data_IF_357841054481
#
_entry.id   IF_357841054481
#
_cell.length_a   1.000
_cell.length_b   1.000
_cell.length_c   1.000
_cell.angle_alpha   90.00
_cell.angle_beta   90.00
_cell.angle_gamma   90.00
#
_symmetry.space_group_name_H-M   'P 1'
#
loop_
_entity.id
_entity.type
_entity.pdbx_description
1 polymer ?
#
# COMPACT_ATOMS: atom_id res chain seq x y z
N UNK A 1 -10.35 -6.60 -17.11
CA UNK A 1 -9.55 -6.39 -15.77
C UNK A 1 -11.08 -6.69 -15.08
N UNK A 2 -10.59 -7.33 -13.84
CA UNK A 2 -11.86 -8.23 -12.80
C UNK A 2 -11.80 -7.38 -11.28
N UNK A 3 -12.80 -7.27 -10.82
CA UNK A 3 -12.58 -6.58 -9.38
C UNK A 3 -13.38 -7.50 -8.13
N UNK A 4 -12.95 -7.38 -6.85
CA UNK A 4 -13.52 -8.08 -6.27
C UNK A 4 -13.12 -7.33 -4.84
N UNK A 5 -14.23 -7.90 -3.90
CA UNK A 5 -14.26 -7.04 -2.67
C UNK A 5 -13.90 -7.38 -1.48
N UNK A 6 -12.64 -6.84 -0.85
CA UNK A 6 -12.35 -7.46 0.48
C UNK A 6 -12.46 -7.12 1.51
N UNK A 7 -13.23 -8.12 2.74
CA UNK A 7 -13.21 -7.57 3.49
C UNK A 7 -12.24 -7.32 5.35
N UNK A 8 -11.96 -5.58 5.31
CA UNK A 8 -10.26 -6.24 5.81
C UNK A 8 -11.13 -5.76 7.68
N UNK A 9 -9.83 -5.38 8.52
CA UNK A 9 -9.49 -4.63 9.41
C UNK A 9 -9.88 -3.35 9.59
N UNK A 10 -9.54 -2.75 8.35
CA UNK A 10 -9.74 -1.06 8.20
C UNK A 10 -10.86 -0.74 6.99
N UNK A 11 -12.02 -1.55 7.13
CA UNK A 11 -12.78 -1.42 6.17
C UNK A 11 -12.91 -2.36 5.01
N UNK A 12 -13.86 -2.29 4.01
CA UNK A 12 -14.00 -2.63 2.57
C UNK A 12 -12.81 -2.07 1.38
N UNK A 13 -12.05 -3.28 1.08
CA UNK A 13 -11.10 -2.90 0.00
C UNK A 13 -11.65 -3.64 -1.83
N UNK A 14 -11.60 -2.73 -2.54
CA UNK A 14 -11.63 -2.88 -4.02
C UNK A 14 -10.59 -3.21 -4.94
N UNK A 15 -10.49 -4.22 -4.93
CA UNK A 15 -9.00 -4.86 -5.65
C UNK A 15 -9.64 -5.40 -7.50
N UNK A 16 -8.59 -4.56 -7.81
CA UNK A 16 -8.58 -4.64 -9.49
C UNK A 16 -7.68 -5.57 -9.98
N UNK A 17 -7.82 -5.99 -10.63
CA UNK A 17 -6.21 -6.83 -11.56
C UNK A 17 -6.51 -7.48 -12.94
N UNK A 18 -5.45 -7.44 -13.56
CA UNK A 18 -5.36 -8.28 -14.91
C UNK A 18 -5.05 -9.38 -14.67
N UNK A 19 -4.63 -10.07 -16.18
CA UNK A 19 -4.13 -11.35 -15.89
C UNK A 19 -2.19 -11.72 -15.45
N UNK A 20 -2.21 -10.16 -15.62
CA UNK A 20 -0.41 -9.76 -15.19
C UNK A 20 0.12 -9.78 -13.69
N UNK A 21 -1.52 -9.50 -13.12
CA UNK A 21 -1.08 -8.75 -11.86
C UNK A 21 -2.22 -8.20 -10.91
N UNK A 22 -2.20 -7.68 -10.16
CA UNK A 22 -3.00 -6.74 -9.42
C UNK A 22 -2.27 -5.29 -9.79
N UNK A 23 -3.52 -4.30 -10.12
CA UNK A 23 -3.37 -3.53 -10.37
C UNK A 23 -3.97 -2.16 -9.75
N UNK A 24 -4.79 -2.58 -8.88
CA UNK A 24 -5.30 -1.42 -7.77
C UNK A 24 -6.23 -1.72 -6.63
N UNK A 25 -5.77 -1.06 -5.27
CA UNK A 25 -6.49 -1.37 -4.27
C UNK A 25 -7.10 -0.16 -4.14
N UNK A 26 -8.02 0.12 -3.71
CA UNK A 26 -9.24 1.27 -3.13
C UNK A 26 -9.60 0.97 -1.84
N UNK A 27 -9.10 2.06 -0.91
CA UNK A 27 -9.68 1.86 0.40
C UNK A 27 -10.67 2.72 0.90
N UNK A 28 -11.72 2.37 1.87
CA UNK A 28 -12.87 2.92 2.41
C UNK A 28 -13.58 2.92 0.98
N UNK A 29 -13.75 1.54 0.56
CA UNK A 29 -14.56 0.92 -0.46
C UNK A 29 -16.53 0.93 0.21
N UNK A 30 -17.09 1.27 -0.46
CA UNK A 30 -18.60 0.97 0.01
C UNK A 30 -18.99 0.00 0.25
N UNK A 31 -19.67 -0.59 1.34
CA UNK A 31 -20.11 -2.22 1.95
C UNK A 31 -21.33 -2.46 0.77
N UNK A 32 -21.82 -1.35 -0.10
CA UNK A 32 -23.38 -1.36 -0.86
C UNK A 32 -22.94 -2.32 -1.89
N UNK A 33 -21.97 -3.02 -2.07
CA UNK A 33 -22.08 -3.99 -2.71
C UNK A 33 -22.64 -5.10 -2.77
N UNK A 34 -23.00 -5.24 -3.76
CA UNK A 34 -23.96 -6.34 -3.81
C UNK A 34 -23.10 -8.13 -3.56
N UNK A 35 -23.21 -8.33 -2.59
CA UNK A 35 -22.54 -10.04 -2.69
C UNK A 35 -21.04 -10.11 -3.14
N UNK A 36 -20.19 -10.09 -1.82
CA UNK A 36 -18.65 -10.37 -2.45
C UNK A 36 -18.03 -11.61 -2.48
N UNK A 37 -18.85 -12.26 -3.78
CA UNK A 37 -18.38 -13.55 -3.81
C UNK A 37 -16.87 -13.52 -3.87
N UNK A 38 -16.45 -15.09 -3.54
CA UNK A 38 -15.66 -15.11 -3.20
C UNK A 38 -14.33 -15.33 -4.63
N UNK A 39 -13.21 -14.53 -4.78
CA UNK A 39 -12.42 -14.38 -6.08
C UNK A 39 -12.37 -15.88 -6.61
N UNK A 40 -12.52 -16.36 -7.91
CA UNK A 40 -12.26 -17.12 -8.27
C UNK A 40 -11.02 -17.06 -9.35
N UNK A 41 -10.68 -16.12 -9.76
CA UNK A 41 -9.52 -15.10 -10.85
C UNK A 41 -8.11 -15.62 -10.12
N UNK A 42 -7.03 -16.16 -10.40
CA UNK A 42 -5.90 -16.63 -9.55
C UNK A 42 -5.15 -15.32 -9.19
N UNK A 43 -5.13 -14.38 -10.01
CA UNK A 43 -4.55 -13.20 -8.90
C UNK A 43 -5.27 -12.54 -7.70
N UNK A 44 -6.93 -12.55 -7.42
CA UNK A 44 -7.71 -11.91 -6.60
C UNK A 44 -7.41 -12.57 -5.46
N UNK A 45 -7.35 -14.56 -6.14
CA UNK A 45 -7.36 -15.43 -4.84
C UNK A 45 -5.91 -15.32 -3.75
N UNK A 46 -4.94 -14.87 -4.69
CA UNK A 46 -3.69 -14.54 -4.00
C UNK A 46 -3.46 -13.61 -3.62
N UNK A 47 -4.07 -12.62 -4.03
CA UNK A 47 -4.04 -11.59 -3.14
C UNK A 47 -4.68 -11.50 -1.62
N UNK A 48 -6.16 -12.26 -1.71
CA UNK A 48 -6.94 -12.19 -0.87
C UNK A 48 -6.10 -13.05 0.22
N UNK A 49 -5.43 -13.97 -0.06
CA UNK A 49 -4.97 -15.27 0.60
C UNK A 49 -3.67 -14.35 1.49
N UNK A 50 -2.63 -13.41 0.70
CA UNK A 50 -2.03 -13.00 1.54
C UNK A 50 -2.34 -11.44 2.25
N UNK A 51 -3.63 -11.02 1.75
CA UNK A 51 -4.27 -10.08 3.08
C UNK A 51 -4.66 -10.59 4.17
N UNK A 52 -4.99 -11.65 4.08
CA UNK A 52 -5.56 -12.65 4.98
C UNK A 52 -4.29 -12.50 6.40
N UNK A 53 -3.41 -13.11 5.60
CA UNK A 53 -2.28 -13.67 6.24
C UNK A 53 -1.29 -12.19 6.55
N UNK A 54 -1.28 -10.76 5.94
CA UNK A 54 -1.13 -9.78 6.64
C UNK A 54 -1.47 -8.96 7.47
N UNK A 55 -3.00 -9.04 7.63
CA UNK A 55 -3.48 -8.32 8.85
C UNK A 55 -3.90 -9.59 9.68
N UNK A 56 -3.17 -10.68 9.56
CA UNK A 56 -3.54 -11.70 10.31
C UNK A 56 -2.25 -11.58 11.77
N UNK A 57 -1.00 -10.86 11.36
CA UNK A 57 0.53 -10.27 11.66
C UNK A 57 1.21 -12.01 11.20
N UNK A 58 0.89 -12.72 10.32
CA UNK A 58 1.69 -13.75 9.74
C UNK A 58 2.33 -13.46 8.33
N UNK A 59 2.36 -12.23 7.89
CA UNK A 59 3.27 -11.97 6.42
C UNK A 59 3.69 -10.26 6.65
N UNK A 60 4.78 -10.51 6.57
CA UNK A 60 5.54 -9.19 6.20
C UNK A 60 6.05 -8.44 4.74
N UNK A 61 5.80 -9.45 4.05
CA UNK A 61 6.52 -9.43 2.73
C UNK A 61 5.10 -9.82 1.63
N UNK A 62 4.89 -9.06 0.38
CA UNK A 62 3.45 -9.58 -0.63
C UNK A 62 4.27 -9.65 -1.62
N UNK A 63 3.23 -11.02 -2.23
CA UNK A 63 4.49 -12.29 -3.93
C UNK A 63 3.83 -11.90 -4.26
N UNK A 64 2.68 -11.40 -4.45
CA UNK A 64 1.49 -10.89 -5.88
C UNK A 64 2.15 -10.80 -6.60
N UNK A 65 1.93 -10.87 -7.88
CA UNK A 65 2.35 -10.29 -8.77
C UNK A 65 1.56 -8.43 -9.06
N UNK A 66 2.68 -7.66 -9.48
CA UNK A 66 1.76 -6.43 -9.43
C UNK A 66 1.82 -6.13 -11.50
N UNK A 67 0.78 -4.84 -11.84
CA UNK A 67 0.84 -4.87 -13.09
C UNK A 67 0.62 -3.03 -12.72
N UNK A 68 1.55 -2.52 -12.96
CA UNK A 68 1.87 -1.25 -12.95
C UNK A 68 0.71 -0.42 -14.53
N UNK A 69 1.03 -1.04 -15.54
CA UNK A 69 -0.14 -0.69 -16.85
C UNK A 69 1.33 0.12 -17.07
N UNK A 70 0.67 1.89 -18.18
CA UNK A 70 1.49 2.62 -18.36
C UNK A 70 1.80 3.91 -17.48
N UNK A 71 1.95 3.42 -16.16
CA UNK A 71 2.27 4.30 -15.22
C UNK A 71 3.34 5.39 -15.84
N UNK A 72 3.75 6.46 -15.32
CA UNK A 72 4.70 7.11 -15.75
C UNK A 72 6.28 6.81 -14.98
N UNK A 73 7.03 6.39 -15.79
CA UNK A 73 8.33 5.58 -15.22
C UNK A 73 8.92 6.43 -13.86
N UNK A 74 8.74 7.12 -13.49
CA UNK A 74 9.49 8.41 -12.25
C UNK A 74 8.62 7.15 -11.25
N UNK A 75 7.17 7.11 -11.31
CA UNK A 75 6.21 6.84 -10.57
C UNK A 75 6.54 5.43 -10.06
N UNK A 76 6.79 4.85 -10.85
CA UNK A 76 6.92 3.29 -11.17
C UNK A 76 8.01 2.89 -9.91
N UNK A 77 9.26 3.92 -10.22
CA UNK A 77 10.22 3.48 -9.61
C UNK A 77 10.63 4.15 -8.18
N UNK A 78 9.67 4.98 -7.90
CA UNK A 78 9.53 5.73 -6.40
C UNK A 78 8.69 4.27 -5.75
N UNK A 79 7.68 3.81 -6.34
CA UNK A 79 6.63 2.73 -6.27
C UNK A 79 7.87 1.51 -5.70
N UNK A 80 8.89 0.98 -6.80
CA UNK A 80 9.33 0.15 -6.30
C UNK A 80 10.60 0.39 -5.21
N UNK A 81 10.75 1.87 -5.20
CA UNK A 81 12.00 1.89 -3.80
C UNK A 81 10.98 1.90 -2.44
N UNK A 82 9.68 2.30 -2.64
CA UNK A 82 8.58 2.07 -1.59
C UNK A 82 8.39 0.67 -0.85
N UNK A 83 8.41 -0.49 -1.32
CA UNK A 83 8.68 -1.69 -1.82
C UNK A 83 9.63 -2.31 -0.69
N UNK A 84 10.78 -1.69 -0.89
CA UNK A 84 11.81 -1.64 0.03
C UNK A 84 12.07 -1.21 1.38
N UNK A 85 11.12 -0.68 1.86
CA UNK A 85 11.07 -0.02 3.36
C UNK A 85 10.70 -1.47 3.87
N UNK A 86 11.66 -1.74 4.93
CA UNK A 86 11.12 -3.01 5.86
C UNK A 86 9.66 -3.39 6.67
N UNK A 87 9.04 -4.15 6.95
CA UNK A 87 8.07 -3.99 7.59
C UNK A 87 8.04 -3.70 8.53
N UNK A 88 7.53 -2.52 9.41
CA UNK A 88 7.65 -2.52 11.02
C UNK A 88 8.36 -0.89 10.75
N UNK A 89 9.00 -0.59 9.46
CA UNK A 89 9.87 0.26 9.55
C UNK A 89 9.39 1.83 8.91
N UNK A 90 9.93 2.44 8.87
CA UNK A 90 9.39 4.18 8.32
C UNK A 90 10.83 4.88 7.59
N UNK A 91 10.67 5.51 6.51
CA UNK A 91 11.82 6.20 5.57
C UNK A 91 11.04 7.37 5.51
N UNK A 92 11.22 8.87 5.57
CA UNK A 92 11.12 10.19 4.93
C UNK A 92 11.18 10.18 3.78
N UNK A 93 10.22 11.08 2.84
CA UNK A 93 10.61 11.25 1.55
C UNK A 93 11.45 11.80 1.15
N UNK A 94 12.53 12.47 2.04
CA UNK A 94 13.99 12.65 1.36
C UNK A 94 14.67 11.00 1.82
N UNK A 95 14.41 10.27 2.48
CA UNK A 95 15.22 8.95 2.16
C UNK A 95 14.84 8.47 1.26
N UNK A 96 13.74 8.28 0.63
CA UNK A 96 13.67 7.88 -0.73
C UNK A 96 13.93 8.39 -1.47
N UNK A 97 14.27 9.70 -1.87
CA UNK A 97 14.46 10.81 -2.83
C UNK A 97 16.13 10.67 -2.87
N UNK A 98 16.90 10.33 -1.54
CA UNK A 98 18.39 10.02 -1.84
C UNK A 98 18.50 8.35 -2.72
N UNK A 99 17.56 7.61 -2.02
CA UNK A 99 17.91 6.68 -2.67
C UNK A 99 18.00 6.27 -3.84
N UNK A 100 16.69 6.90 -4.74
CA UNK A 100 16.92 7.21 -6.22
C UNK A 100 18.03 7.96 -6.65
N UNK A 101 19.00 8.57 -6.19
CA UNK A 101 19.94 8.98 -6.60
C UNK A 101 19.47 10.92 -7.05
N UNK A 102 17.92 11.27 -6.18
CA UNK A 102 18.38 12.72 -6.21
C UNK A 102 17.48 13.23 -5.10
N UNK A 103 18.32 13.75 -4.53
CA UNK A 103 17.97 13.69 -2.94
C UNK A 103 17.08 15.62 -3.15
N UNK A 104 16.83 16.23 -4.20
CA UNK A 104 16.05 17.29 -4.42
C UNK A 104 14.98 16.86 -4.81
N UNK A 105 14.78 15.59 -5.05
CA UNK A 105 13.10 15.06 -5.50
C UNK A 105 11.99 14.99 -4.62
N UNK A 106 12.30 15.44 -3.48
CA UNK A 106 11.10 14.88 -2.35
C UNK A 106 9.85 15.36 -2.89
N UNK A 107 9.52 16.48 -3.72
CA UNK A 107 8.17 16.76 -3.70
C UNK A 107 7.54 16.15 -4.69
N UNK A 108 8.57 15.58 -5.95
CA UNK A 108 8.14 15.02 -6.56
C UNK A 108 7.75 13.44 -6.17
N UNK A 109 8.45 12.86 -5.29
CA UNK A 109 8.89 11.76 -4.81
C UNK A 109 7.76 11.79 -3.84
N UNK A 110 6.91 12.41 -3.40
CA UNK A 110 5.60 12.66 -1.98
C UNK A 110 4.21 12.51 -3.59
N UNK A 111 4.33 13.46 -4.48
CA UNK A 111 3.20 13.13 -5.43
C UNK A 111 3.22 11.17 -6.12
N UNK A 112 4.64 11.24 -6.25
CA UNK A 112 4.14 10.06 -6.80
C UNK A 112 3.43 8.90 -5.39
N UNK A 113 4.00 8.49 -4.01
CA UNK A 113 3.83 8.44 -3.07
C UNK A 113 2.31 8.98 -3.17
N UNK A 114 1.59 9.88 -3.50
CA UNK A 114 0.06 10.20 -3.24
C UNK A 114 -0.43 9.29 -4.48
N UNK A 115 -0.06 8.90 -5.64
CA UNK A 115 -0.73 8.10 -6.74
C UNK A 115 -0.23 6.82 -6.84
N UNK A 116 -0.24 6.38 -5.31
CA UNK A 116 0.00 4.63 -5.41
C UNK A 116 -1.18 4.01 -5.68
N UNK A 117 -1.30 2.85 -6.45
CA UNK A 117 -2.64 2.81 -6.97
C UNK A 117 -3.15 1.54 -6.27
N UNK A 118 -1.42 0.83 -5.20
CA UNK A 118 -1.96 -0.24 -4.33
C UNK A 118 -1.37 -0.29 -2.92
N UNK A 119 -1.98 0.56 -2.37
CA UNK A 119 -1.68 0.47 -0.96
C UNK A 119 -1.89 -0.21 -0.36
N UNK A 120 -0.86 -0.06 1.40
CA UNK A 120 -0.27 -1.52 1.76
C UNK A 120 0.63 -2.18 1.15
N UNK A 121 -0.04 -3.20 -0.24
CA UNK A 121 0.84 -3.35 -1.35
C UNK A 121 2.59 -3.09 -1.30
N UNK A 122 2.46 -1.62 -1.76
CA UNK A 122 3.16 -1.03 -1.89
C UNK A 122 3.23 0.32 -0.93
N UNK A 123 4.04 -0.03 0.02
CA UNK A 123 3.99 0.31 1.67
C UNK A 123 3.94 1.86 1.60
N UNK A 124 2.94 2.42 1.20
CA UNK A 124 3.42 3.95 0.90
C UNK A 124 2.69 4.42 2.63
N UNK A 125 2.05 4.00 3.33
CA UNK A 125 1.61 4.22 5.03
C UNK A 125 3.08 4.35 5.45
N UNK A 126 3.91 3.68 5.17
CA UNK A 126 5.63 3.63 5.63
C UNK A 126 6.72 5.01 5.50
N UNK A 127 6.02 5.74 4.57
CA UNK A 127 6.99 6.87 4.48
C UNK A 127 5.79 8.40 5.41
N UNK A 128 7.24 9.12 5.97
CA UNK A 128 7.13 10.06 7.05
C UNK A 128 7.48 11.02 6.70
N UNK A 129 6.95 12.48 7.17
CA UNK A 129 7.65 13.59 7.03
C UNK A 129 9.34 13.54 7.41
N UNK A 130 10.05 14.84 7.34
CA UNK A 130 10.92 14.51 8.05
C UNK A 130 10.59 15.33 9.35
N UNK A 131 11.74 14.94 10.16
CA UNK A 131 11.00 15.34 11.66
C UNK A 131 10.14 14.11 12.27
N UNK A 132 9.78 13.45 11.61
CA UNK A 132 8.75 11.95 12.42
C UNK A 132 7.35 12.87 11.78
N UNK A 133 7.19 13.16 11.51
CA UNK A 133 5.74 14.39 11.28
C UNK A 133 4.66 13.13 10.06
N UNK A 134 3.87 12.51 10.54
CA UNK A 134 3.21 11.62 10.09
C UNK A 134 2.99 11.96 8.62
N UNK A 135 2.97 13.13 8.04
CA UNK A 135 2.68 13.10 6.59
C UNK A 135 1.23 12.70 6.32
N UNK A 136 0.78 13.05 4.63
CA UNK A 136 -0.71 12.82 4.08
C UNK A 136 -0.58 10.85 3.97
N UNK A 137 -1.84 10.78 3.43
CA UNK A 137 -2.31 9.21 3.55
C UNK A 137 -3.22 9.54 3.01
N UNK A 138 -3.29 8.88 1.39
CA UNK A 138 -4.59 8.43 0.71
C UNK A 138 -6.17 8.17 1.52
N UNK A 139 -5.92 7.00 1.82
CA UNK A 139 -6.98 6.16 2.86
C UNK A 139 -7.11 7.20 4.04
N UNK A 140 -6.41 8.56 4.39
CA UNK A 140 -6.78 9.24 5.74
C UNK A 140 -5.46 8.28 6.80
N UNK A 141 -5.07 9.92 7.28
CA UNK A 141 -4.63 9.12 8.66
C UNK A 141 -4.58 7.90 9.75
N UNK A 142 -6.70 7.83 10.11
CA UNK A 142 -6.55 7.15 11.12
C UNK A 142 -6.06 5.63 10.33
N UNK A 143 -6.13 5.40 8.90
CA UNK A 143 -5.76 3.98 8.86
C UNK A 143 -4.11 4.25 8.47
N UNK A 144 -3.90 4.93 8.07
CA UNK A 144 -2.03 4.73 8.35
C UNK A 144 -1.66 4.51 9.79
N UNK A 145 -2.21 5.75 10.97
CA UNK A 145 -1.60 4.73 11.97
C UNK A 145 -1.73 3.11 12.35
N UNK A 146 -3.27 3.01 12.20
CA UNK A 146 -3.58 2.18 12.17
C UNK A 146 -2.60 0.53 11.67
N UNK A 147 -2.12 0.78 10.64
CA UNK A 147 -1.16 -0.04 9.55
C UNK A 147 -0.01 -0.13 10.68
N UNK A 148 0.37 0.95 10.56
CA UNK A 148 1.72 1.01 11.49
C UNK A 148 1.70 0.68 12.94
N UNK A 149 0.73 0.90 13.48
CA UNK A 149 0.78 0.34 14.91
C UNK A 149 0.16 -1.50 15.15
N UNK A 150 -0.19 -1.84 14.10
CA UNK A 150 0.03 -3.22 13.35
C UNK A 150 1.33 -3.88 13.32
N UNK A 151 1.94 -2.98 12.29
CA UNK A 151 3.12 -3.50 11.96
C UNK A 151 4.26 -3.66 13.25
N UNK A 152 4.59 -2.46 14.36
CA UNK A 152 4.73 -2.24 15.16
C UNK A 152 4.50 -1.41 16.12
N UNK A 153 3.58 -2.24 16.76
CA UNK A 153 3.17 -1.63 18.24
C UNK A 153 3.72 -0.86 19.25
N UNK A 154 5.05 -1.37 19.13
CA UNK A 154 5.84 -0.67 20.33
C UNK A 154 6.43 0.69 19.78
N UNK A 155 6.59 0.84 18.87
CA UNK A 155 6.81 2.00 18.07
C UNK A 155 6.20 2.98 18.05
N UNK A 156 4.97 2.60 17.57
CA UNK A 156 3.62 3.51 17.01
C UNK A 156 2.66 3.60 18.33
N UNK A 157 2.01 2.91 19.34
CA UNK A 157 0.97 2.47 19.92
C UNK A 157 0.42 3.80 21.07
N UNK A 158 1.42 4.96 20.65
CA UNK A 158 0.85 6.12 21.74
C UNK A 158 0.56 7.24 20.51
N UNK A 159 0.70 6.94 19.37
CA UNK A 159 0.31 8.78 18.00
C UNK A 159 -0.94 8.27 17.62
#
# INVERSE_FOLDING_TARGET
MVVSYYQSPIGWLELHATDKGLTQIHLNSSSDVADPDAPDHPILVQAFGELDEYFGGKRTRFSIPLDFGEAPWFYQEVWKTLMIIPYGRTRSYFDIAKRLGNPKAVRAVGQANHHNPLPIIIPCHRVIGKNGDWGGYSGGLPIKKWLLRMENPNRFRKQ
#
